data_IF_845864265532
#
_entry.id   IF_845864265532
#
_cell.length_a   1.000
_cell.length_b   1.000
_cell.length_c   1.000
_cell.angle_alpha   90.00
_cell.angle_beta   90.00
_cell.angle_gamma   90.00
#
_symmetry.space_group_name_H-M   'P 1'
#
loop_
_entity.id
_entity.type
_entity.pdbx_description
1 polymer ?
#
# COMPACT_ATOMS: atom_id res chain seq x y z
N UNK A 1 37.61 55.23 -20.59
CA UNK A 1 35.96 54.59 -21.12
C UNK A 1 35.76 53.47 -20.85
N UNK A 2 34.74 53.03 -20.52
CA UNK A 2 34.14 51.78 -19.30
C UNK A 2 33.82 50.58 -20.32
N UNK A 3 35.14 49.73 -19.71
CA UNK A 3 34.56 48.04 -20.38
C UNK A 3 33.37 47.47 -19.56
N UNK A 4 32.01 47.18 -19.94
CA UNK A 4 31.10 46.29 -19.60
C UNK A 4 30.80 45.23 -19.55
N UNK A 5 31.92 44.17 -18.79
CA UNK A 5 31.42 42.60 -18.69
C UNK A 5 30.37 42.78 -18.41
N UNK A 6 29.50 41.64 -19.10
CA UNK A 6 27.77 41.21 -18.99
C UNK A 6 28.67 39.70 -18.04
N UNK A 7 28.06 39.56 -16.72
CA UNK A 7 27.98 38.35 -16.63
C UNK A 7 26.83 37.71 -16.69
N UNK A 8 26.96 36.56 -17.54
CA UNK A 8 25.70 35.89 -17.82
C UNK A 8 26.01 34.84 -16.80
N UNK A 9 24.97 35.05 -15.71
CA UNK A 9 24.88 34.11 -14.47
C UNK A 9 23.39 33.52 -15.45
N UNK A 10 24.05 31.83 -15.52
CA UNK A 10 23.35 31.07 -16.00
C UNK A 10 22.45 30.28 -14.29
N UNK A 11 21.29 30.50 -14.32
CA UNK A 11 20.92 29.83 -12.97
C UNK A 11 20.28 28.80 -13.67
N UNK A 12 21.28 27.71 -13.63
CA UNK A 12 20.73 26.36 -13.21
C UNK A 12 19.76 25.84 -12.03
N UNK A 13 18.46 26.25 -12.37
CA UNK A 13 17.45 25.57 -11.39
C UNK A 13 17.28 24.21 -11.99
N UNK A 14 17.78 23.74 -10.65
CA UNK A 14 17.39 22.20 -10.21
C UNK A 14 16.53 22.27 -9.75
N UNK A 15 15.24 21.94 -10.67
CA UNK A 15 13.93 21.50 -9.69
C UNK A 15 14.08 20.08 -9.22
N UNK A 16 13.87 19.92 -7.99
CA UNK A 16 13.99 18.90 -7.18
C UNK A 16 13.37 17.84 -8.35
N UNK A 17 13.62 16.35 -8.54
CA UNK A 17 12.83 15.74 -8.97
C UNK A 17 12.02 15.19 -8.15
N UNK A 18 10.64 15.28 -8.23
CA UNK A 18 9.24 14.41 -7.71
C UNK A 18 10.21 13.43 -7.06
N UNK A 19 10.73 13.47 -5.78
CA UNK A 19 10.88 12.10 -5.24
C UNK A 19 9.73 11.60 -4.56
N UNK A 20 9.50 10.24 -5.45
CA UNK A 20 8.64 9.19 -6.12
C UNK A 20 9.26 8.68 -5.17
N UNK A 21 8.63 8.91 -3.68
CA UNK A 21 8.34 8.08 -2.34
C UNK A 21 7.21 7.60 -2.51
N UNK A 22 7.27 5.99 -2.82
CA UNK A 22 6.17 5.11 -2.80
C UNK A 22 5.47 5.20 -1.21
N UNK A 23 4.29 5.21 -1.33
CA UNK A 23 3.57 5.71 -0.53
C UNK A 23 4.08 4.73 0.45
N UNK A 24 4.01 5.38 1.79
CA UNK A 24 3.76 4.41 2.88
C UNK A 24 2.09 3.70 3.51
N UNK A 25 2.22 2.45 2.81
CA UNK A 25 1.36 1.42 3.22
C UNK A 25 1.24 0.50 4.36
N UNK A 26 2.21 0.63 5.31
CA UNK A 26 2.00 0.04 6.42
C UNK A 26 1.11 0.49 7.31
N UNK A 27 0.51 -0.66 8.02
CA UNK A 27 -0.78 -0.21 9.15
C UNK A 27 -1.75 -1.16 9.29
N UNK A 28 -2.67 -1.18 9.57
CA UNK A 28 -3.95 -1.87 9.89
C UNK A 28 -4.74 -1.65 9.08
N UNK A 29 -5.55 -2.26 8.36
CA UNK A 29 -6.50 -1.95 7.03
C UNK A 29 -7.70 -2.77 7.67
N UNK A 30 -8.93 -2.24 8.25
CA UNK A 30 -10.35 -2.72 8.81
C UNK A 30 -11.24 -2.87 7.56
N UNK A 31 -11.99 -3.80 7.71
CA UNK A 31 -12.90 -3.27 6.56
C UNK A 31 -14.25 -4.87 7.20
N UNK A 32 -15.17 -4.74 6.39
CA UNK A 32 -16.53 -5.53 6.18
C UNK A 32 -16.58 -5.99 5.26
N UNK A 33 -16.85 -7.59 5.30
CA UNK A 33 -16.72 -8.35 4.26
C UNK A 33 -18.64 -8.63 3.88
N UNK A 34 -19.13 -8.51 3.35
CA UNK A 34 -20.52 -8.29 3.01
C UNK A 34 -21.18 -9.33 1.66
N UNK A 35 -21.81 -10.20 2.01
CA UNK A 35 -22.32 -11.72 0.74
C UNK A 35 -23.80 -11.94 1.45
N UNK A 36 -24.77 -11.52 0.40
CA UNK A 36 -26.34 -11.90 1.11
C UNK A 36 -26.00 -11.35 2.29
N UNK A 37 -26.86 -12.08 2.81
CA UNK A 37 -27.31 -11.68 4.51
C UNK A 37 -26.50 -12.18 5.60
N UNK A 38 -24.72 -12.34 4.94
CA UNK A 38 -23.84 -12.27 5.63
C UNK A 38 -22.95 -11.46 5.65
N UNK A 39 -22.73 -10.96 7.10
CA UNK A 39 -21.69 -9.59 6.80
C UNK A 39 -20.87 -10.08 8.00
N UNK A 40 -19.16 -9.88 8.19
CA UNK A 40 -18.05 -9.92 8.74
C UNK A 40 -17.11 -9.01 9.03
N UNK A 41 -16.82 -8.36 9.68
CA UNK A 41 -15.19 -7.46 10.10
C UNK A 41 -14.31 -8.12 10.44
N UNK A 42 -13.52 -7.36 9.55
CA UNK A 42 -12.01 -8.19 9.53
C UNK A 42 -10.77 -7.20 9.25
N UNK A 43 -9.72 -7.67 9.50
CA UNK A 43 -8.75 -6.61 10.23
C UNK A 43 -7.60 -7.17 9.05
N UNK A 44 -6.86 -6.55 8.25
CA UNK A 44 -5.24 -6.70 7.62
C UNK A 44 -4.32 -5.78 7.85
N UNK A 45 -3.73 -6.71 8.65
CA UNK A 45 -2.19 -6.05 8.89
C UNK A 45 -1.00 -6.29 7.51
N UNK A 46 -0.63 -4.93 7.27
CA UNK A 46 0.36 -4.64 6.33
C UNK A 46 1.21 -4.30 6.64
N UNK A 47 2.85 -4.92 6.66
CA UNK A 47 4.35 -4.86 7.07
C UNK A 47 5.08 -4.74 5.56
N UNK A 48 5.90 -3.88 5.78
CA UNK A 48 7.41 -4.29 5.09
C UNK A 48 8.20 -4.61 5.88
N UNK A 49 8.60 -6.29 5.30
CA UNK A 49 9.79 -6.63 5.33
C UNK A 49 10.84 -6.40 4.57
N UNK A 50 12.48 -6.73 5.35
CA UNK A 50 13.60 -6.01 4.01
C UNK A 50 13.52 -6.36 2.64
N UNK A 51 12.70 -6.98 2.32
CA UNK A 51 12.74 -7.28 0.70
C UNK A 51 11.30 -7.29 -0.03
N UNK A 52 10.26 -7.64 0.99
CA UNK A 52 8.60 -7.42 0.27
C UNK A 52 7.69 -7.35 0.93
N UNK A 53 6.52 -6.98 0.56
CA UNK A 53 5.28 -7.08 2.02
C UNK A 53 4.80 -7.84 2.18
N UNK A 54 4.40 -8.22 3.59
CA UNK A 54 3.95 -9.10 4.70
C UNK A 54 2.84 -8.69 4.70
N UNK A 55 1.46 -9.52 4.85
CA UNK A 55 0.49 -9.09 5.17
C UNK A 55 -0.47 -10.62 6.09
N UNK A 56 -0.95 -9.94 7.23
CA UNK A 56 -1.78 -11.00 7.81
C UNK A 56 -3.43 -10.30 7.99
N UNK A 57 -4.27 -11.39 8.36
CA UNK A 57 -5.62 -11.55 8.12
C UNK A 57 -5.81 -11.56 9.03
N UNK A 58 -7.02 -10.98 9.93
CA UNK A 58 -7.54 -11.45 11.47
C UNK A 58 -9.09 -11.05 11.00
N UNK A 59 -10.28 -11.88 11.64
CA UNK A 59 -11.55 -11.86 11.70
C UNK A 59 -12.12 -12.60 13.14
N UNK A 60 -12.51 -11.78 14.19
CA UNK A 60 -12.80 -12.31 15.38
C UNK A 60 -13.93 -13.50 15.26
N UNK A 61 -15.02 -13.09 14.43
CA UNK A 61 -16.58 -14.24 14.17
C UNK A 61 -16.08 -15.22 13.41
N UNK A 62 -14.81 -15.10 12.84
CA UNK A 62 -14.38 -16.71 12.63
C UNK A 62 -13.12 -17.32 13.35
N UNK A 63 -13.10 -17.14 14.33
CA UNK A 63 -11.84 -16.89 14.67
C UNK A 63 -10.33 -17.41 13.91
N UNK A 64 -9.87 -16.80 13.43
CA UNK A 64 -8.95 -16.23 12.89
C UNK A 64 -8.43 -15.32 13.09
N UNK A 65 -6.82 -15.24 13.84
CA UNK A 65 -6.09 -14.56 14.27
C UNK A 65 -4.84 -14.35 13.59
N UNK A 66 -4.60 -13.25 12.71
CA UNK A 66 -2.94 -13.39 11.81
C UNK A 66 -2.64 -14.25 11.00
N UNK A 67 -3.61 -14.71 10.32
CA UNK A 67 -3.38 -15.69 9.55
C UNK A 67 -2.53 -15.09 8.10
N UNK A 68 -1.70 -15.78 7.87
CA UNK A 68 -1.13 -15.16 6.83
C UNK A 68 -1.37 -15.64 5.70
N UNK A 69 -1.18 -14.04 4.22
CA UNK A 69 -1.48 -14.16 2.92
C UNK A 69 -0.71 -15.00 2.15
N UNK A 70 -1.43 -15.58 1.76
CA UNK A 70 0.26 -16.92 0.97
C UNK A 70 0.49 -15.95 -0.46
N UNK A 71 -0.22 -14.99 -1.04
CA UNK A 71 0.60 -13.95 -2.11
C UNK A 71 -0.42 -12.70 -1.25
N UNK A 72 1.03 -11.81 -1.66
CA UNK A 72 0.82 -10.60 -0.94
C UNK A 72 1.81 -9.58 -2.01
N UNK A 73 1.01 -8.40 -3.10
CA UNK A 73 1.74 -7.61 -3.92
C UNK A 73 0.99 -6.48 -4.36
N UNK A 74 1.78 -5.88 -3.85
CA UNK A 74 1.49 -4.21 -3.55
C UNK A 74 2.25 -4.10 -5.18
N UNK A 75 1.45 -2.50 -6.15
CA UNK A 75 1.83 -1.90 -6.83
C UNK A 75 1.30 -0.72 -6.86
N UNK A 76 2.01 0.15 -6.90
CA UNK A 76 1.90 1.58 -6.38
C UNK A 76 0.99 1.74 -5.21
N UNK A 77 -0.60 2.02 -5.39
CA UNK A 77 -1.51 2.11 -4.28
C UNK A 77 -2.25 1.41 -4.71
N UNK A 78 -2.02 0.24 -5.22
CA UNK A 78 -2.99 -1.09 -5.55
C UNK A 78 -2.58 -2.38 -4.97
N UNK A 79 -2.58 -3.42 -4.24
CA UNK A 79 -2.54 -4.71 -3.65
C UNK A 79 -3.52 -5.51 -3.92
N UNK A 80 -3.00 -6.81 -4.49
CA UNK A 80 -3.70 -7.79 -4.36
C UNK A 80 -3.42 -8.69 -3.09
N UNK A 81 -4.14 -9.48 -2.64
CA UNK A 81 -3.68 -10.37 -1.74
C UNK A 81 -4.36 -12.09 -2.07
N UNK A 82 -4.10 -13.34 -1.47
CA UNK A 82 -4.51 -14.19 -1.43
C UNK A 82 -4.33 -15.14 -0.41
N UNK A 83 -5.82 -15.08 0.24
CA UNK A 83 -5.86 -15.82 1.26
C UNK A 83 -6.59 -17.29 1.12
N UNK A 84 -5.96 -18.46 1.42
CA UNK A 84 -6.01 -19.92 1.37
C UNK A 84 -7.02 -20.46 2.46
N UNK A 85 -7.78 -21.27 2.75
CA UNK A 85 -8.83 -22.29 3.49
C UNK A 85 -8.38 -24.10 2.94
N UNK A 86 -8.61 -24.41 3.71
CA UNK A 86 -8.60 -25.89 3.19
C UNK A 86 -9.45 -26.01 1.95
N UNK A 87 -10.84 -25.58 1.57
CA UNK A 87 -11.62 -26.00 0.34
C UNK A 87 -11.70 -24.17 -0.59
N UNK A 88 -11.66 -23.34 0.03
CA UNK A 88 -11.35 -21.87 -1.00
C UNK A 88 -10.22 -21.07 -0.64
N UNK A 89 -9.88 -20.29 -1.96
CA UNK A 89 -9.01 -19.53 -2.19
C UNK A 89 -9.87 -18.21 -2.30
N UNK A 90 -9.45 -17.04 -1.23
CA UNK A 90 -10.43 -15.64 -1.34
C UNK A 90 -9.19 -14.82 -1.94
N UNK A 91 -9.74 -13.95 -2.62
CA UNK A 91 -9.11 -13.36 -3.66
C UNK A 91 -9.10 -11.67 -3.20
N UNK A 92 -8.68 -10.87 -2.54
CA UNK A 92 -8.78 -9.57 -2.37
C UNK A 92 -7.89 -8.71 -3.57
N UNK A 93 -8.68 -7.76 -3.84
CA UNK A 93 -7.80 -6.74 -5.10
C UNK A 93 -8.94 -5.28 -4.78
N UNK A 94 -7.97 -4.39 -4.50
CA UNK A 94 -8.11 -3.58 -3.95
C UNK A 94 -6.89 -2.08 -3.94
N UNK A 95 -7.34 -0.76 -3.74
CA UNK A 95 -6.43 0.36 -4.38
C UNK A 95 -6.40 1.11 -2.78
N UNK A 96 -5.43 1.41 -2.27
CA UNK A 96 -5.60 2.62 -1.07
C UNK A 96 -5.90 4.17 -2.14
N UNK A 97 -6.93 4.48 -1.10
CA UNK A 97 -7.28 6.00 -1.77
C UNK A 97 -6.57 6.78 -0.56
N UNK A 98 -5.68 7.60 -0.41
CA UNK A 98 -5.36 8.35 0.23
C UNK A 98 -6.51 9.18 1.17
N UNK A 99 -6.84 8.85 2.30
CA UNK A 99 -7.43 9.50 3.54
C UNK A 99 -7.75 11.11 2.83
N UNK A 100 -8.79 11.56 2.18
CA UNK A 100 -9.05 12.76 2.00
C UNK A 100 -8.78 14.21 2.97
#
# INVERSE_FOLDING_TARGET
MQKWLIILSLLASCQPKPTDHAPDLEGLYTGTFVFGNFSMDFDIELKKDSLDWIASFSCLEQNAYQIPFRVVKVEGDSAHFQLQSDQYTYHFDGRFEADG
#
